data_IF_444083331105
#
_entry.id   IF_444083331105
#
_cell.length_a   1.000
_cell.length_b   1.000
_cell.length_c   1.000
_cell.angle_alpha   90.00
_cell.angle_beta   90.00
_cell.angle_gamma   90.00
#
_symmetry.space_group_name_H-M   'P 1'
#
loop_
_entity.id
_entity.type
_entity.pdbx_description
1 polymer ?
#
# COMPACT_ATOMS: atom_id res chain seq x y z
N UNK A 1 -22.71 64.34 17.90
CA UNK A 1 -23.01 63.18 18.70
C UNK A 1 -24.05 62.41 17.49
N UNK A 2 -23.79 61.55 17.44
CA UNK A 2 -24.75 60.36 16.36
C UNK A 2 -23.94 60.36 15.03
N UNK A 3 -23.11 58.65 14.77
CA UNK A 3 -23.06 58.53 13.43
C UNK A 3 -22.75 57.05 14.14
N UNK A 4 -22.60 56.83 14.99
CA UNK A 4 -22.47 54.72 15.58
C UNK A 4 -23.56 53.84 15.17
N UNK A 5 -24.82 54.36 15.19
CA UNK A 5 -26.06 53.50 14.55
C UNK A 5 -26.13 52.23 13.76
N UNK A 6 -25.85 52.69 12.64
CA UNK A 6 -25.89 52.21 11.34
C UNK A 6 -24.96 50.85 11.20
N UNK A 7 -23.69 50.65 11.51
CA UNK A 7 -22.84 49.53 11.80
C UNK A 7 -23.41 48.64 13.17
N UNK A 8 -23.51 49.03 13.90
CA UNK A 8 -24.02 48.05 14.55
C UNK A 8 -24.94 47.30 14.29
N UNK A 9 -26.24 47.92 13.83
CA UNK A 9 -27.55 46.78 13.21
C UNK A 9 -26.94 45.87 12.07
N UNK A 10 -26.07 46.56 11.18
CA UNK A 10 -25.46 45.44 10.31
C UNK A 10 -24.55 44.41 10.83
N UNK A 11 -23.57 44.56 11.98
CA UNK A 11 -23.25 43.39 12.75
C UNK A 11 -24.26 42.62 13.22
N UNK A 12 -25.46 43.21 13.96
CA UNK A 12 -26.40 42.12 14.64
C UNK A 12 -27.34 41.47 13.78
N UNK A 13 -27.81 42.43 12.53
CA UNK A 13 -27.93 41.13 11.46
C UNK A 13 -27.55 40.13 10.87
N UNK A 14 -26.27 40.31 10.76
CA UNK A 14 -25.10 39.65 10.30
C UNK A 14 -25.12 38.38 11.17
N UNK A 15 -25.03 38.49 12.56
CA UNK A 15 -24.89 37.87 13.52
C UNK A 15 -26.18 36.54 13.20
N UNK A 16 -27.71 37.41 12.96
CA UNK A 16 -28.56 36.68 12.86
C UNK A 16 -28.69 35.62 11.91
N UNK A 17 -28.07 36.51 10.68
CA UNK A 17 -28.43 35.23 9.73
C UNK A 17 -27.16 34.00 9.84
N UNK A 18 -26.08 34.28 10.33
CA UNK A 18 -25.12 33.45 10.53
C UNK A 18 -25.44 31.93 11.60
N UNK A 19 -26.46 32.81 12.38
CA UNK A 19 -27.24 31.89 13.42
C UNK A 19 -28.37 31.19 12.98
N UNK A 20 -29.18 31.54 11.68
CA UNK A 20 -30.33 31.22 11.23
C UNK A 20 -29.39 30.18 9.69
N UNK A 21 -28.45 30.33 9.43
CA UNK A 21 -27.13 29.49 8.26
C UNK A 21 -27.34 28.12 9.14
N UNK A 22 -26.39 28.37 10.77
CA UNK A 22 -25.96 27.34 11.90
C UNK A 22 -26.91 26.27 12.15
N UNK A 23 -28.12 26.93 12.39
CA UNK A 23 -29.65 26.50 12.81
C UNK A 23 -29.85 25.28 11.30
N UNK A 24 -29.78 26.15 9.97
CA UNK A 24 -30.53 25.18 8.92
C UNK A 24 -29.58 23.96 8.90
N UNK A 25 -27.97 24.19 8.75
CA UNK A 25 -27.21 22.89 9.38
C UNK A 25 -27.65 22.01 9.90
N UNK A 26 -27.62 22.65 11.04
CA UNK A 26 -27.73 21.32 12.29
C UNK A 26 -29.21 20.47 12.37
N UNK A 27 -30.10 21.35 11.17
CA UNK A 27 -31.15 20.42 11.37
C UNK A 27 -31.01 19.71 9.91
N UNK A 28 -30.49 20.09 8.96
CA UNK A 28 -30.15 19.44 8.08
C UNK A 28 -29.05 17.97 7.93
N UNK A 29 -28.31 18.22 8.92
CA UNK A 29 -26.92 17.15 9.05
C UNK A 29 -28.08 16.07 10.01
N UNK A 30 -29.44 16.13 11.13
CA UNK A 30 -29.99 15.93 11.97
C UNK A 30 -30.93 15.26 11.08
N UNK A 31 -31.47 15.23 9.97
CA UNK A 31 -32.42 14.68 9.54
C UNK A 31 -31.63 13.73 8.51
N UNK A 32 -30.11 13.91 8.00
CA UNK A 32 -29.48 13.04 7.72
C UNK A 32 -29.03 11.88 7.73
N UNK A 33 -28.52 12.29 9.38
CA UNK A 33 -27.78 11.05 10.27
C UNK A 33 -29.15 10.40 10.60
N UNK A 34 -30.19 11.06 10.96
CA UNK A 34 -31.55 10.11 11.53
C UNK A 34 -31.97 9.43 10.25
N UNK A 35 -32.43 9.73 8.70
CA UNK A 35 -32.65 8.80 7.97
C UNK A 35 -31.68 7.71 7.68
N UNK A 36 -30.56 8.20 7.81
CA UNK A 36 -29.29 6.86 7.40
C UNK A 36 -29.49 5.75 9.15
N UNK A 37 -29.56 6.10 10.06
CA UNK A 37 -29.46 5.64 11.27
C UNK A 37 -30.94 4.83 11.44
N UNK A 38 -31.80 5.01 10.87
CA UNK A 38 -33.47 4.92 10.91
C UNK A 38 -33.82 5.30 12.19
N UNK A 39 -33.95 6.59 12.76
CA UNK A 39 -33.87 7.20 13.39
C UNK A 39 -35.42 8.17 13.53
N UNK A 40 -35.86 8.83 13.83
CA UNK A 40 -37.01 10.06 13.31
C UNK A 40 -36.02 11.06 14.02
N UNK A 41 -36.43 12.24 13.29
CA UNK A 41 -36.07 13.29 13.44
C UNK A 41 -36.25 13.76 15.09
N UNK A 42 -37.51 13.49 15.25
CA UNK A 42 -37.72 13.90 17.21
C UNK A 42 -37.10 13.14 17.68
N UNK A 43 -36.24 12.07 17.54
CA UNK A 43 -35.05 11.37 18.51
C UNK A 43 -33.96 12.31 18.71
N UNK A 44 -33.13 12.02 20.10
CA UNK A 44 -32.54 12.66 20.91
C UNK A 44 -30.81 12.60 19.71
N UNK A 45 -30.35 13.13 20.10
CA UNK A 45 -28.74 13.01 19.28
C UNK A 45 -28.28 11.97 20.07
N UNK A 46 -27.89 11.67 21.09
CA UNK A 46 -27.52 10.18 21.87
C UNK A 46 -28.40 9.35 21.46
N UNK A 47 -29.73 9.18 21.14
CA UNK A 47 -30.57 8.39 19.86
C UNK A 47 -29.89 8.21 18.86
N UNK A 48 -30.02 9.29 17.84
CA UNK A 48 -29.58 9.19 16.61
C UNK A 48 -28.03 8.44 16.47
N UNK A 49 -26.84 8.84 17.74
CA UNK A 49 -25.92 8.32 17.73
C UNK A 49 -25.65 6.88 17.85
N UNK A 50 -26.43 6.34 19.01
CA UNK A 50 -26.08 4.74 19.10
C UNK A 50 -27.26 3.96 18.10
N UNK A 51 -28.07 3.99 17.60
CA UNK A 51 -27.93 3.80 16.47
C UNK A 51 -27.46 3.95 14.90
N UNK A 52 -26.66 4.83 14.96
CA UNK A 52 -25.47 5.05 14.07
C UNK A 52 -24.36 4.37 14.51
N UNK A 53 -23.79 3.93 15.81
CA UNK A 53 -22.91 3.33 16.20
C UNK A 53 -23.36 2.19 16.33
N UNK A 54 -24.36 1.29 16.23
CA UNK A 54 -25.17 0.12 16.11
C UNK A 54 -24.75 -0.48 14.96
N UNK A 55 -25.36 0.48 13.64
CA UNK A 55 -25.09 0.39 12.32
C UNK A 55 -23.70 -0.16 11.65
N UNK A 56 -22.93 0.73 12.15
CA UNK A 56 -21.68 0.84 11.92
C UNK A 56 -20.76 -0.52 12.58
N UNK A 57 -21.09 -0.76 14.03
CA UNK A 57 -20.78 -2.05 14.43
C UNK A 57 -20.80 -3.27 13.41
N UNK A 58 -22.58 -3.45 13.08
CA UNK A 58 -23.38 -4.56 13.01
C UNK A 58 -22.51 -4.57 11.19
N UNK A 59 -21.92 -3.60 10.30
CA UNK A 59 -21.27 -3.97 9.27
C UNK A 59 -19.68 -4.43 9.59
N UNK A 60 -18.96 -3.86 10.87
CA UNK A 60 -17.59 -4.60 11.06
C UNK A 60 -17.42 -6.07 11.78
N UNK A 61 -18.79 -5.82 12.10
CA UNK A 61 -19.29 -7.54 12.63
C UNK A 61 -19.17 -8.77 11.33
N UNK A 62 -20.22 -8.00 10.14
CA UNK A 62 -20.64 -8.79 9.18
C UNK A 62 -19.33 -9.33 8.52
N UNK A 63 -18.80 -8.01 8.24
CA UNK A 63 -17.02 -8.06 7.76
C UNK A 63 -16.24 -9.17 8.41
N UNK A 64 -16.14 -9.00 9.45
CA UNK A 64 -15.17 -9.87 10.29
C UNK A 64 -15.94 -11.48 10.48
N UNK A 65 -16.96 -11.67 10.03
CA UNK A 65 -18.04 -13.38 9.97
C UNK A 65 -18.06 -13.07 11.30
N UNK A 66 -18.98 -12.29 12.22
CA UNK A 66 -19.58 -12.34 13.81
C UNK A 66 -20.74 -11.80 13.42
N UNK A 67 -21.76 -11.90 14.36
CA UNK A 67 -22.77 -11.87 14.69
C UNK A 67 -23.71 -9.76 14.72
N UNK A 68 -24.21 -9.39 13.70
CA UNK A 68 -24.29 -8.15 13.96
C UNK A 68 -24.61 -7.46 15.30
N UNK A 69 -25.03 -7.81 16.15
CA UNK A 69 -24.82 -7.70 17.79
C UNK A 69 -23.80 -7.84 18.19
N UNK A 70 -22.88 -8.21 17.74
CA UNK A 70 -21.62 -8.55 18.83
C UNK A 70 -20.53 -7.58 19.38
N UNK A 71 -20.05 -7.60 20.46
CA UNK A 71 -19.98 -6.21 20.99
C UNK A 71 -18.39 -5.53 20.33
N UNK A 72 -17.64 -4.46 19.98
CA UNK A 72 -16.86 -3.94 19.81
C UNK A 72 -15.36 -4.90 19.82
N UNK A 73 -15.52 -5.50 21.54
CA UNK A 73 -14.34 -6.19 22.14
C UNK A 73 -14.61 -7.79 21.26
N UNK A 74 -15.83 -8.38 20.62
CA UNK A 74 -16.15 -9.61 19.93
C UNK A 74 -15.46 -9.27 18.99
N UNK A 75 -15.85 -7.99 18.18
CA UNK A 75 -15.48 -7.58 16.80
C UNK A 75 -14.11 -7.21 16.23
N UNK A 76 -13.29 -6.61 16.93
CA UNK A 76 -12.07 -6.83 17.51
C UNK A 76 -11.43 -7.80 17.35
N UNK A 77 -11.64 -8.86 18.19
CA UNK A 77 -11.06 -10.53 18.36
C UNK A 77 -10.98 -11.16 17.40
N UNK A 78 -12.30 -10.94 16.22
CA UNK A 78 -12.34 -12.00 15.41
C UNK A 78 -11.86 -10.98 14.23
N UNK A 79 -11.52 -10.09 14.40
CA UNK A 79 -10.60 -8.96 13.05
C UNK A 79 -9.41 -9.90 13.37
N UNK A 80 -8.72 -9.48 14.79
CA UNK A 80 -7.35 -10.29 15.01
C UNK A 80 -7.35 -11.84 14.61
N UNK A 81 -8.28 -12.50 15.14
CA UNK A 81 -7.72 -13.63 14.73
C UNK A 81 -8.22 -14.02 13.34
N UNK A 82 -8.88 -13.34 11.92
CA UNK A 82 -8.41 -13.07 11.13
C UNK A 82 -6.76 -13.42 10.00
N UNK A 83 -6.62 -11.38 10.64
CA UNK A 83 -5.38 -11.19 9.80
C UNK A 83 -4.53 -12.52 10.32
N UNK A 84 -4.33 -12.54 11.97
CA UNK A 84 -3.59 -13.72 12.74
C UNK A 84 -3.55 -15.07 11.64
N UNK A 85 -4.78 -15.63 11.47
CA UNK A 85 -5.30 -16.74 10.34
C UNK A 85 -4.45 -16.38 8.84
N UNK A 86 -4.70 -15.43 8.32
CA UNK A 86 -4.50 -15.06 7.01
C UNK A 86 -2.56 -15.08 6.77
N UNK A 87 -2.17 -14.78 7.71
CA UNK A 87 -1.05 -14.54 7.92
C UNK A 87 -0.32 -15.93 8.49
N UNK A 88 -0.76 -16.19 9.01
CA UNK A 88 -0.45 -17.81 9.67
C UNK A 88 -0.35 -18.84 8.40
N UNK A 89 -1.65 -18.53 7.93
CA UNK A 89 -2.03 -19.29 6.56
C UNK A 89 -0.36 -19.17 5.48
N UNK A 90 -0.16 -18.07 5.44
CA UNK A 90 1.02 -17.30 4.29
C UNK A 90 2.41 -17.98 4.70
N UNK A 91 2.43 -17.86 6.21
CA UNK A 91 3.57 -18.65 6.72
C UNK A 91 3.55 -19.91 6.81
N UNK A 92 2.50 -20.66 6.54
CA UNK A 92 2.32 -21.79 6.75
C UNK A 92 2.53 -22.68 8.02
N UNK A 93 2.01 -21.79 8.99
CA UNK A 93 1.73 -21.98 10.60
C UNK A 93 -0.03 -22.19 10.65
N UNK A 94 0.11 -22.70 11.99
CA UNK A 94 -1.15 -23.52 12.32
C UNK A 94 -1.96 -22.63 12.57
N UNK A 95 -3.55 -22.85 12.11
CA UNK A 95 -4.70 -22.47 13.04
C UNK A 95 -4.49 -22.03 14.20
N UNK A 96 -4.49 -20.49 14.70
CA UNK A 96 -4.49 -20.52 16.39
C UNK A 96 -3.15 -19.79 16.44
N UNK A 97 -2.12 -20.21 15.46
CA UNK A 97 -0.58 -19.73 16.31
C UNK A 97 -0.53 -18.25 16.44
N UNK A 98 0.01 -18.07 17.96
CA UNK A 98 0.45 -16.78 18.75
C UNK A 98 0.93 -15.82 17.50
N UNK A 99 0.98 -14.44 17.72
CA UNK A 99 1.96 -13.52 17.22
C UNK A 99 3.63 -14.05 17.23
N UNK A 100 4.12 -14.67 18.50
CA UNK A 100 5.62 -15.16 18.57
C UNK A 100 6.05 -16.22 17.68
N UNK A 101 4.45 -17.27 17.23
CA UNK A 101 4.88 -18.34 16.91
C UNK A 101 4.60 -18.05 15.05
N UNK A 102 4.04 -16.86 14.67
CA UNK A 102 3.95 -16.25 13.44
C UNK A 102 5.15 -15.70 13.48
N UNK A 103 5.91 -15.06 14.15
CA UNK A 103 6.85 -14.11 13.94
C UNK A 103 8.31 -14.53 14.18
N UNK A 104 8.07 -16.19 14.50
CA UNK A 104 9.39 -16.69 14.45
C UNK A 104 9.19 -17.70 12.97
N UNK A 105 8.17 -18.30 12.65
CA UNK A 105 7.97 -18.58 11.46
C UNK A 105 8.52 -18.15 10.06
N UNK A 106 7.96 -16.53 10.21
CA UNK A 106 8.45 -15.28 9.22
C UNK A 106 9.88 -15.39 9.39
N UNK A 107 10.49 -15.76 10.36
CA UNK A 107 11.75 -15.37 10.56
C UNK A 107 12.92 -16.43 10.08
N UNK A 108 12.50 -17.67 10.34
CA UNK A 108 13.24 -18.82 10.01
C UNK A 108 12.87 -18.72 8.16
N UNK A 109 11.75 -18.44 7.87
CA UNK A 109 11.18 -18.64 6.26
C UNK A 109 12.21 -17.18 5.63
N UNK A 110 12.27 -16.60 6.56
CA UNK A 110 13.53 -15.52 5.91
C UNK A 110 14.58 -15.61 5.85
N UNK A 111 15.17 -15.94 7.13
CA UNK A 111 16.71 -16.81 6.99
C UNK A 111 16.63 -17.52 5.73
N UNK A 112 16.01 -18.27 5.86
CA UNK A 112 16.35 -19.42 4.70
C UNK A 112 16.14 -19.46 3.61
N UNK A 113 15.26 -18.36 3.16
CA UNK A 113 15.00 -17.94 1.56
C UNK A 113 15.99 -17.11 1.20
N UNK A 114 16.31 -15.97 1.88
CA UNK A 114 17.19 -15.12 1.69
C UNK A 114 18.57 -14.79 2.15
N UNK A 115 18.71 -15.80 3.17
CA UNK A 115 20.33 -16.01 4.08
C UNK A 115 20.95 -16.86 3.32
N UNK A 116 20.24 -18.30 2.76
CA UNK A 116 20.66 -19.05 1.78
C UNK A 116 20.91 -18.83 0.84
N UNK A 117 20.27 -17.88 0.01
CA UNK A 117 20.61 -17.42 -1.24
C UNK A 117 21.95 -16.43 -0.96
N UNK A 118 21.84 -15.65 0.09
CA UNK A 118 23.39 -14.70 0.14
C UNK A 118 24.56 -15.38 0.74
N UNK A 119 24.54 -16.71 1.04
CA UNK A 119 24.95 -17.64 1.84
C UNK A 119 25.20 -17.54 3.17
N UNK A 120 24.40 -16.91 4.07
CA UNK A 120 24.51 -16.39 5.35
C UNK A 120 24.06 -17.75 6.12
N UNK A 121 24.34 -18.42 7.40
CA UNK A 121 24.07 -19.45 7.81
C UNK A 121 22.82 -19.44 9.27
N UNK A 122 22.07 -20.31 9.59
CA UNK A 122 21.14 -19.84 10.71
C UNK A 122 21.24 -19.50 11.98
N UNK A 123 22.63 -19.41 12.00
CA UNK A 123 22.93 -18.68 13.36
C UNK A 123 23.80 -17.53 13.20
N UNK A 124 23.81 -17.03 11.81
CA UNK A 124 23.85 -15.46 11.55
C UNK A 124 22.52 -14.45 12.60
N UNK A 125 23.78 -13.62 12.52
CA UNK A 125 22.49 -12.42 12.95
C UNK A 125 22.11 -11.69 12.19
N UNK A 126 20.74 -10.83 12.31
CA UNK A 126 20.32 -10.08 11.05
C UNK A 126 21.20 -8.78 10.66
N UNK A 127 21.93 -8.39 11.37
CA UNK A 127 22.97 -7.78 10.52
C UNK A 127 24.14 -8.38 9.51
N UNK A 128 24.23 -9.77 10.44
CA UNK A 128 25.40 -10.56 9.19
C UNK A 128 24.64 -11.07 8.32
N UNK A 129 23.21 -11.46 7.99
CA UNK A 129 22.50 -11.79 7.23
C UNK A 129 21.91 -10.30 6.20
N UNK A 130 21.90 -9.38 6.36
CA UNK A 130 21.51 -8.06 6.12
C UNK A 130 22.95 -7.70 5.18
N UNK A 131 24.03 -7.94 5.66
CA UNK A 131 25.01 -7.76 4.57
C UNK A 131 25.27 -8.37 3.97
N UNK A 132 25.76 -9.72 4.20
CA UNK A 132 25.79 -11.12 2.92
C UNK A 132 24.72 -10.82 2.12
N UNK A 133 23.31 -10.52 2.21
CA UNK A 133 22.42 -10.00 0.60
C UNK A 133 22.99 -8.80 0.32
N UNK A 134 23.07 -8.04 0.78
CA UNK A 134 24.31 -6.46 0.17
C UNK A 134 25.22 -6.60 -1.06
N UNK A 135 26.01 -7.59 -0.05
CA UNK A 135 27.38 -8.21 -0.56
C UNK A 135 26.69 -8.98 -2.10
N UNK A 136 25.74 -9.68 -2.07
CA UNK A 136 25.18 -10.64 -3.11
C UNK A 136 24.30 -9.97 -4.09
N UNK A 137 23.75 -8.94 -3.89
CA UNK A 137 23.33 -7.88 -4.45
C UNK A 137 23.69 -7.16 -5.39
N UNK A 138 25.41 -6.52 -4.78
CA UNK A 138 25.95 -5.64 -5.77
C UNK A 138 26.78 -6.72 -6.65
N UNK A 139 27.58 -7.78 -6.27
CA UNK A 139 27.58 -9.02 -7.45
C UNK A 139 26.93 -9.14 -8.33
N UNK A 140 25.75 -9.54 -8.10
CA UNK A 140 24.76 -9.71 -9.30
C UNK A 140 24.63 -8.70 -10.25
N UNK A 141 24.45 -7.42 -10.02
CA UNK A 141 24.67 -6.31 -10.65
C UNK A 141 25.58 -5.96 -11.23
N UNK A 142 26.51 -6.17 -10.38
CA UNK A 142 27.98 -6.08 -11.18
C UNK A 142 28.38 -7.18 -12.25
N UNK A 143 28.24 -8.51 -11.86
CA UNK A 143 27.72 -9.04 -13.21
C UNK A 143 27.13 -8.98 -14.32
N UNK A 144 25.69 -8.44 -14.15
CA UNK A 144 24.55 -8.17 -15.57
C UNK A 144 25.50 -6.92 -15.83
N UNK A 145 26.21 -6.28 -15.06
CA UNK A 145 26.64 -4.45 -15.95
C UNK A 145 28.07 -5.25 -17.19
N UNK A 146 28.60 -5.81 -16.32
CA UNK A 146 29.70 -6.10 -17.36
C UNK A 146 29.21 -7.43 -18.28
N UNK A 147 28.69 -8.57 -17.91
CA UNK A 147 27.82 -9.49 -19.01
C UNK A 147 27.29 -8.19 -20.17
N UNK A 148 26.22 -7.31 -19.73
CA UNK A 148 26.07 -6.40 -21.14
C UNK A 148 26.74 -5.12 -21.67
N UNK A 149 27.91 -5.30 -20.65
CA UNK A 149 29.26 -4.43 -21.88
C UNK A 149 29.94 -5.54 -22.64
N UNK A 150 29.98 -6.54 -22.17
CA UNK A 150 30.68 -7.63 -22.71
C UNK A 150 30.05 -8.59 -24.20
N UNK A 151 28.64 -8.18 -24.37
CA UNK A 151 27.69 -8.29 -25.62
C UNK A 151 27.61 -7.23 -26.22
N UNK A 152 28.14 -5.49 -26.13
CA UNK A 152 28.30 -4.82 -26.72
C UNK A 152 29.60 -4.98 -27.44
N UNK A 153 30.35 -5.33 -27.19
CA UNK A 153 31.80 -5.72 -27.82
C UNK A 153 32.30 -6.49 -28.86
N UNK A 154 31.17 -7.88 -29.42
CA UNK A 154 31.53 -8.42 -30.73
C UNK A 154 31.03 -7.63 -32.07
N UNK A 155 31.22 -6.26 -32.00
CA UNK A 155 30.52 -5.87 -34.02
C UNK A 155 32.05 -4.50 -34.36
N UNK A 156 32.76 -4.74 -33.77
CA UNK A 156 33.74 -3.93 -34.40
C UNK A 156 35.12 -4.55 -34.42
N UNK A 157 35.44 -5.33 -35.51
CA UNK A 157 36.65 -6.38 -36.05
C UNK A 157 36.07 -6.80 -37.29
N UNK A 158 35.76 -6.47 -38.56
CA UNK A 158 36.95 -6.41 -39.82
C UNK A 158 36.34 -7.61 -40.79
N UNK A 159 36.98 -7.59 -41.99
CA UNK A 159 37.53 -6.26 -42.75
C UNK A 159 36.65 -6.21 -44.45
N UNK A 160 37.87 -4.84 -44.53
CA UNK A 160 37.66 -4.54 -46.06
C UNK A 160 37.38 -5.75 -47.20
N UNK A 161 36.24 -5.19 -47.92
CA UNK A 161 36.41 -6.40 -49.33
C UNK A 161 36.71 -5.32 -50.55
N UNK A 162 38.08 -5.80 -50.66
CA UNK A 162 38.49 -5.35 -51.85
C UNK A 162 38.25 -6.01 -52.96
N UNK A 163 37.82 -5.99 -54.37
CA UNK A 163 37.07 -6.67 -55.42
C UNK A 163 38.47 -7.37 -56.16
N UNK A 164 38.44 -8.55 -56.59
CA UNK A 164 39.34 -8.99 -57.01
C UNK A 164 39.50 -9.15 -58.84
N UNK A 165 40.89 -8.83 -59.15
CA UNK A 165 41.89 -8.53 -60.23
C UNK A 165 41.52 -9.82 -60.88
N UNK A 166 40.24 -10.09 -61.95
CA UNK A 166 40.22 -10.80 -62.92
C UNK A 166 40.56 -10.25 -64.09
N UNK A 167 41.93 -11.54 -64.80
CA UNK A 167 42.67 -11.61 -65.42
C UNK A 167 42.23 -11.66 -67.25
N UNK A 168 41.96 -10.87 -67.89
CA UNK A 168 41.88 -11.13 -69.60
C UNK A 168 42.01 -9.92 -70.62
N UNK A 169 43.06 -10.33 -71.45
CA UNK A 169 43.54 -9.70 -72.62
C UNK A 169 44.60 -9.16 -73.13
N UNK A 170 45.65 -10.15 -73.19
CA UNK A 170 46.77 -10.05 -74.47
C UNK A 170 46.44 -10.55 -75.57
N UNK A 171 47.06 -9.85 -76.92
CA UNK A 171 47.56 -8.59 -76.89
C UNK A 171 47.24 -8.09 -78.59
N UNK A 172 47.08 -6.26 -78.45
CA UNK A 172 47.40 -5.69 -79.61
C UNK A 172 47.97 -5.69 -80.39
N UNK A 173 47.89 -5.65 -81.94
CA UNK A 173 48.37 -6.05 -83.50
C UNK A 173 49.14 -4.89 -83.41
N UNK A 174 50.49 -4.60 -83.91
CA UNK A 174 51.29 -4.23 -84.52
C UNK A 174 50.50 -3.41 -85.74
N UNK A 175 50.84 -1.79 -85.57
CA UNK A 175 50.86 -0.81 -86.67
C UNK A 175 51.59 0.26 -86.82
#
# INVERSE_FOLDING_TARGET
MTQEQPKANEEARSQQAWTDIGRRIEAQIRHDLATWAGATETDSWEVIGRRIEAKVRAGFATGVGVKPESTWEEVGRAAEARVRADIASGVGAQDGATWDQVGRRVEIQVKTGLGNWAGASPEDDWATIGRKIGDKIEKTVKEAVENLKAERKPSEQEPADKPPEDSAASPGPSV
#
